data_IF_956286874696
#
_entry.id   IF_956286874696
#
_cell.length_a   1.000
_cell.length_b   1.000
_cell.length_c   1.000
_cell.angle_alpha   90.00
_cell.angle_beta   90.00
_cell.angle_gamma   90.00
#
_symmetry.space_group_name_H-M   'P 1'
#
loop_
_entity.id
_entity.type
_entity.pdbx_description
1 polymer ?
#
# COMPACT_ATOMS: atom_id res chain seq x y z
N UNK A 1 -7.14 -3.74 -16.97
CA UNK A 1 -7.27 -4.99 -17.44
C UNK A 1 -7.25 -5.41 -16.02
N UNK A 2 -8.21 -6.77 -15.76
CA UNK A 2 -8.28 -7.44 -14.57
C UNK A 2 -7.93 -8.91 -14.71
N UNK A 3 -7.35 -9.25 -14.10
CA UNK A 3 -6.40 -10.90 -13.39
C UNK A 3 -7.31 -11.71 -12.84
N UNK A 4 -7.67 -12.58 -12.65
CA UNK A 4 -8.33 -13.84 -12.10
C UNK A 4 -7.42 -14.33 -11.14
N UNK A 5 -5.87 -14.88 -11.74
CA UNK A 5 -4.93 -15.80 -11.02
C UNK A 5 -3.77 -15.42 -11.44
N UNK A 6 -2.96 -14.44 -10.73
CA UNK A 6 -3.41 -13.92 -9.44
C UNK A 6 -4.46 -12.71 -9.83
N UNK A 7 -5.29 -12.75 -8.46
CA UNK A 7 -5.99 -11.95 -8.26
C UNK A 7 -5.33 -10.51 -8.41
N UNK A 8 -6.11 -9.43 -9.51
CA UNK A 8 -5.12 -8.31 -9.20
C UNK A 8 -6.22 -7.63 -10.60
N UNK A 9 -6.06 -6.15 -10.15
CA UNK A 9 -6.17 -4.99 -11.73
C UNK A 9 -5.49 -4.58 -11.90
N UNK A 10 -4.90 -4.25 -13.36
CA UNK A 10 -3.79 -3.70 -14.18
C UNK A 10 -4.58 -2.62 -14.62
N UNK A 11 -3.49 -1.49 -13.96
CA UNK A 11 -4.00 0.05 -14.97
C UNK A 11 -2.65 0.31 -16.13
N UNK A 12 -2.80 0.36 -17.17
CA UNK A 12 -2.14 0.28 -17.84
C UNK A 12 -2.51 2.34 -18.57
N UNK A 13 -1.22 3.08 -18.31
CA UNK A 13 -1.31 4.67 -18.96
C UNK A 13 -0.56 4.25 -20.58
N UNK A 14 -1.05 5.42 -21.39
CA UNK A 14 -0.56 5.79 -22.82
C UNK A 14 0.91 5.55 -22.37
N UNK A 15 1.84 6.06 -21.47
CA UNK A 15 3.22 6.55 -21.41
C UNK A 15 3.32 4.68 -21.22
N UNK A 16 3.00 3.56 -21.18
CA UNK A 16 3.34 2.20 -20.59
C UNK A 16 3.61 2.03 -19.53
N UNK A 17 3.29 2.50 -18.47
CA UNK A 17 3.73 2.67 -17.34
C UNK A 17 2.49 1.49 -16.80
N UNK A 18 2.77 0.55 -15.75
CA UNK A 18 1.53 -0.61 -15.19
C UNK A 18 1.41 0.02 -13.71
N UNK A 19 0.33 -0.06 -13.06
CA UNK A 19 -0.05 -0.27 -11.96
C UNK A 19 -0.57 -1.15 -11.65
N UNK A 20 -0.26 -2.35 -10.56
CA UNK A 20 -0.68 -3.49 -10.16
C UNK A 20 -1.48 -3.17 -8.85
N UNK A 21 -2.70 -3.50 -8.36
CA UNK A 21 -3.75 -3.37 -7.60
C UNK A 21 -4.53 -4.13 -7.11
N UNK A 22 -4.41 -4.65 -5.76
CA UNK A 22 -5.65 -5.83 -5.00
C UNK A 22 -4.89 -6.70 -4.60
N UNK A 23 -3.52 -7.15 -5.46
CA UNK A 23 -2.70 -8.19 -5.05
C UNK A 23 -2.67 -8.41 -3.48
N UNK A 24 -2.75 -10.21 -3.06
CA UNK A 24 -2.13 -9.98 -1.40
C UNK A 24 -1.21 -9.96 -0.99
N UNK A 25 -0.15 -10.09 -1.75
CA UNK A 25 0.98 -10.76 -1.22
C UNK A 25 2.14 -9.71 -2.25
N UNK A 26 3.39 -9.31 -2.25
CA UNK A 26 4.55 -8.60 -3.20
C UNK A 26 5.10 -10.06 -4.15
N UNK A 27 4.98 -11.00 -3.74
CA UNK A 27 5.04 -12.43 -4.22
C UNK A 27 3.51 -12.69 -5.97
N UNK A 28 2.38 -12.44 -5.51
CA UNK A 28 1.68 -12.12 -6.41
C UNK A 28 1.58 -11.12 -6.88
N UNK A 29 2.04 -9.98 -6.93
CA UNK A 29 1.72 -8.68 -7.54
C UNK A 29 3.06 -8.63 -8.17
N UNK A 30 4.24 -9.43 -8.18
CA UNK A 30 5.42 -9.62 -9.13
C UNK A 30 5.08 -10.56 -10.21
N UNK A 31 4.19 -11.90 -9.61
CA UNK A 31 3.67 -12.33 -11.45
C UNK A 31 2.45 -11.84 -11.39
N UNK A 32 1.62 -11.07 -11.04
CA UNK A 32 0.59 -10.40 -11.84
C UNK A 32 1.51 -9.23 -13.09
N UNK A 33 2.46 -8.53 -11.99
CA UNK A 33 2.98 -7.48 -13.22
C UNK A 33 3.85 -8.54 -14.59
N UNK A 34 4.26 -9.51 -14.50
CA UNK A 34 4.73 -10.58 -15.43
C UNK A 34 3.48 -11.24 -16.26
N UNK A 35 2.60 -11.52 -15.43
CA UNK A 35 1.54 -12.15 -16.45
C UNK A 35 0.99 -10.95 -17.57
N UNK A 36 0.52 -9.53 -16.62
CA UNK A 36 0.08 -8.82 -17.37
C UNK A 36 1.34 -7.84 -19.08
N UNK A 37 2.53 -7.64 -18.54
CA UNK A 37 3.60 -7.95 -19.42
C UNK A 37 3.74 -8.93 -20.49
N UNK A 38 3.12 -9.99 -20.16
CA UNK A 38 3.10 -11.13 -21.39
C UNK A 38 1.90 -10.25 -22.09
N UNK A 39 0.82 -10.49 -21.65
CA UNK A 39 -0.57 -10.24 -22.56
C UNK A 39 -0.04 -9.09 -23.54
N UNK A 40 0.65 -7.63 -22.37
CA UNK A 40 0.36 -6.48 -23.46
C UNK A 40 1.59 -7.08 -24.71
N UNK A 41 2.83 -7.44 -24.20
CA UNK A 41 3.69 -8.42 -24.90
C UNK A 41 3.35 -8.39 -26.48
N UNK A 42 2.26 -9.54 -26.20
CA UNK A 42 1.72 -10.28 -27.28
C UNK A 42 0.27 -9.59 -27.99
N UNK A 43 -0.18 -8.72 -27.51
CA UNK A 43 -1.68 -8.03 -27.92
C UNK A 43 -1.52 -7.04 -28.55
N UNK A 44 -0.22 -5.88 -28.27
CA UNK A 44 0.40 -5.22 -29.58
C UNK A 44 1.57 -5.47 -30.21
N UNK A 45 1.82 -6.31 -30.57
CA UNK A 45 3.43 -6.76 -30.83
C UNK A 45 4.56 -6.40 -30.40
N UNK A 46 4.56 -5.63 -29.06
CA UNK A 46 5.53 -5.19 -28.57
C UNK A 46 6.79 -5.94 -28.23
N UNK A 47 7.74 -5.89 -28.37
CA UNK A 47 9.38 -6.54 -27.71
C UNK A 47 9.65 -5.38 -26.41
N UNK A 48 9.57 -5.73 -25.17
CA UNK A 48 10.49 -4.95 -24.26
C UNK A 48 10.82 -5.84 -23.27
N UNK A 49 12.60 -6.18 -23.00
CA UNK A 49 12.69 -6.98 -22.03
C UNK A 49 12.64 -6.94 -20.86
N UNK A 50 12.69 -5.42 -20.27
CA UNK A 50 12.42 -5.39 -18.71
C UNK A 50 11.11 -5.14 -18.14
N UNK A 51 11.12 -5.64 -17.07
CA UNK A 51 10.79 -4.95 -16.31
C UNK A 51 11.01 -4.49 -14.91
N UNK A 52 10.35 -3.28 -14.70
CA UNK A 52 11.07 -2.74 -13.64
C UNK A 52 10.10 -2.71 -12.35
N UNK A 53 9.58 -3.52 -11.61
CA UNK A 53 9.14 -3.65 -10.22
C UNK A 53 9.72 -3.49 -9.55
N UNK A 54 8.47 -2.19 -8.93
CA UNK A 54 9.27 -1.25 -7.89
C UNK A 54 7.56 -1.45 -6.69
N UNK A 55 7.40 -1.98 -5.40
CA UNK A 55 6.45 -1.43 -4.84
C UNK A 55 6.27 -0.20 -3.98
N UNK A 56 4.65 0.61 -4.56
CA UNK A 56 4.82 1.84 -4.17
C UNK A 56 3.62 1.84 -3.14
N UNK A 57 3.44 1.03 -2.28
CA UNK A 57 1.99 1.28 -1.71
C UNK A 57 1.62 -0.43 -0.92
N UNK A 58 1.63 -0.57 0.73
CA UNK A 58 1.11 -1.94 0.99
C UNK A 58 0.18 -1.09 1.72
N UNK A 59 -0.59 -2.16 2.11
CA UNK A 59 -1.80 -1.95 2.89
C UNK A 59 -1.96 -2.84 3.61
N UNK A 60 -2.11 -3.56 5.34
CA UNK A 60 -1.86 -4.39 6.43
C UNK A 60 -3.26 -4.07 6.89
N UNK A 61 -4.11 -5.03 7.09
CA UNK A 61 -5.32 -5.29 7.89
C UNK A 61 -5.33 -6.41 8.70
N UNK A 62 -5.46 -5.73 10.31
CA UNK A 62 -5.24 -6.71 11.37
C UNK A 62 -6.33 -6.63 12.38
N UNK A 63 -6.59 -7.76 13.27
CA UNK A 63 -7.78 -7.20 14.20
C UNK A 63 -6.71 -7.55 15.70
N UNK A 64 -7.32 -6.94 16.42
CA UNK A 64 -6.75 -6.60 17.86
C UNK A 64 -7.06 -7.69 18.71
N UNK A 65 -8.61 -7.88 18.27
CA UNK A 65 -9.38 -8.49 19.25
C UNK A 65 -10.11 -8.36 20.76
N UNK A 66 -10.00 -6.80 20.60
CA UNK A 66 -10.59 -5.58 21.98
C UNK A 66 -10.40 -4.54 21.60
N UNK A 67 -11.72 -3.94 22.08
CA UNK A 67 -12.39 -2.72 21.79
C UNK A 67 -11.57 -1.73 22.25
N UNK A 68 -11.75 -0.68 21.65
CA UNK A 68 -10.38 0.14 21.16
C UNK A 68 -11.49 1.32 21.75
N UNK A 69 -11.33 2.69 22.56
CA UNK A 69 -11.52 4.33 22.82
C UNK A 69 -10.60 4.92 22.22
N UNK A 70 -11.96 5.15 20.76
CA UNK A 70 -11.28 6.15 19.90
C UNK A 70 -10.72 7.18 20.44
N UNK A 71 -11.58 7.90 21.52
CA UNK A 71 -11.24 9.27 21.80
C UNK A 71 -10.09 9.26 22.40
N UNK A 72 -9.92 8.40 23.22
CA UNK A 72 -8.54 8.64 23.99
C UNK A 72 -7.32 8.07 23.01
N UNK A 73 -7.85 7.20 21.78
CA UNK A 73 -6.57 7.10 20.83
C UNK A 73 -6.13 8.57 20.28
N UNK A 74 -6.86 9.37 19.92
CA UNK A 74 -6.76 10.75 18.96
C UNK A 74 -6.22 11.66 19.78
N UNK A 75 -6.23 11.52 21.28
CA UNK A 75 -5.54 12.21 22.12
C UNK A 75 -4.11 12.31 22.54
N UNK A 76 -4.02 10.98 22.24
CA UNK A 76 -2.99 9.85 22.05
C UNK A 76 -1.53 10.62 21.66
N UNK A 77 -0.46 10.99 22.00
CA UNK A 77 0.89 11.29 21.81
C UNK A 77 1.90 10.92 22.29
N UNK A 78 3.03 10.51 20.94
CA UNK A 78 3.99 9.74 21.13
C UNK A 78 5.26 11.14 21.15
N UNK A 79 5.70 11.19 21.81
CA UNK A 79 7.12 11.67 22.51
C UNK A 79 8.06 11.18 21.12
N UNK A 80 8.99 12.22 20.69
CA UNK A 80 10.58 11.75 20.03
C UNK A 80 10.98 10.53 21.03
N UNK A 81 11.50 9.67 20.22
CA UNK A 81 12.36 8.06 20.60
C UNK A 81 11.92 6.98 21.94
N UNK A 82 10.20 7.18 21.54
CA UNK A 82 9.32 6.05 23.06
C UNK A 82 9.38 5.07 21.77
N UNK A 83 9.26 4.37 20.37
CA UNK A 83 9.16 4.03 19.59
C UNK A 83 10.51 4.18 18.32
N UNK A 84 11.12 3.13 17.85
CA UNK A 84 12.35 3.24 17.12
C UNK A 84 11.64 3.71 14.97
N UNK A 85 12.13 4.36 14.97
CA UNK A 85 11.58 5.41 13.48
C UNK A 85 10.22 5.72 13.57
N UNK A 86 9.62 6.30 14.96
CA UNK A 86 8.54 7.43 14.74
C UNK A 86 8.77 8.67 16.16
N UNK A 87 9.33 9.63 14.71
CA UNK A 87 9.19 10.93 15.40
C UNK A 87 8.11 11.70 15.88
N UNK A 88 6.93 11.13 16.06
CA UNK A 88 5.48 11.74 16.63
C UNK A 88 4.35 11.10 15.68
N UNK A 89 3.26 10.89 16.69
CA UNK A 89 2.01 10.33 16.59
C UNK A 89 0.80 11.22 16.40
N UNK A 90 -0.02 11.49 15.29
CA UNK A 90 -1.19 12.69 15.14
C UNK A 90 -2.70 12.06 15.09
N UNK A 91 -3.11 11.53 15.80
CA UNK A 91 -4.77 11.34 15.75
C UNK A 91 -5.72 12.22 14.85
N UNK A 92 -6.53 11.95 14.67
CA UNK A 92 -7.84 13.00 14.04
C UNK A 92 -9.20 11.88 14.43
N UNK A 93 -9.96 12.13 14.98
CA UNK A 93 -10.92 11.45 15.07
C UNK A 93 -12.38 12.23 14.91
N UNK A 94 -13.00 12.46 13.92
CA UNK A 94 -14.38 13.03 13.64
C UNK A 94 -15.48 12.62 13.50
N UNK A 95 -15.87 11.46 14.72
CA UNK A 95 -16.92 10.41 14.48
C UNK A 95 -17.89 11.03 13.23
N UNK A 96 -18.39 12.03 13.30
CA UNK A 96 -19.43 12.63 12.31
C UNK A 96 -19.14 12.56 10.96
N UNK A 97 -18.06 12.50 10.51
CA UNK A 97 -17.42 12.38 9.29
C UNK A 97 -16.70 10.90 8.37
N UNK A 98 -16.31 10.17 9.87
CA UNK A 98 -15.51 8.34 9.37
C UNK A 98 -15.82 8.35 11.26
N UNK A 99 -16.38 7.10 10.79
CA UNK A 99 -16.20 6.23 12.57
C UNK A 99 -15.01 5.88 12.58
N UNK A 100 -14.06 5.88 11.97
CA UNK A 100 -12.23 5.20 12.49
C UNK A 100 -11.45 6.23 12.89
N UNK A 101 -10.47 6.43 13.60
CA UNK A 101 -9.98 7.10 14.31
C UNK A 101 -8.68 7.23 13.07
N UNK A 102 -7.98 8.08 12.33
CA UNK A 102 -7.12 8.54 11.56
C UNK A 102 -5.54 8.83 12.31
N UNK A 103 -4.90 7.64 12.26
CA UNK A 103 -3.77 7.94 13.20
C UNK A 103 -2.79 8.07 11.69
N UNK A 104 -1.81 9.64 12.04
CA UNK A 104 -0.24 9.93 11.59
C UNK A 104 0.54 9.69 11.97
N UNK A 105 1.42 8.75 11.85
CA UNK A 105 3.10 8.43 12.23
C UNK A 105 3.83 9.12 11.67
N UNK A 106 4.53 10.13 12.08
CA UNK A 106 5.74 11.21 11.85
C UNK A 106 7.25 10.47 11.46
N UNK A 107 7.69 10.11 10.92
CA UNK A 107 9.30 9.60 11.27
C UNK A 107 10.07 10.12 10.45
N UNK A 108 10.92 9.82 10.37
CA UNK A 108 12.91 10.09 9.81
C UNK A 108 13.05 9.02 9.15
N UNK A 109 13.19 9.01 7.66
CA UNK A 109 13.78 7.54 6.77
C UNK A 109 15.30 7.22 7.00
N UNK A 110 15.66 8.28 7.77
CA UNK A 110 17.10 8.07 7.92
C UNK A 110 17.60 6.99 8.79
N UNK A 111 16.92 5.79 9.17
CA UNK A 111 17.52 4.90 9.58
C UNK A 111 16.85 3.62 8.92
N UNK A 112 15.82 3.68 7.87
CA UNK A 112 15.62 2.85 7.05
C UNK A 112 15.94 2.38 5.71
N UNK A 113 17.99 2.34 5.98
CA UNK A 113 18.78 2.09 4.83
C UNK A 113 19.23 0.70 5.23
#
# INVERSE_FOLDING_TARGET
>A
MRLHEPSAVILIRSSGAMSIIGSASISEARQAAELAARIVRKALHLNFDALQFRVRSLMARFNICSPVRLEALSRYRLAENEILGVGGLFGNYEPERFAGCVLRLVGSSRHNR
#
